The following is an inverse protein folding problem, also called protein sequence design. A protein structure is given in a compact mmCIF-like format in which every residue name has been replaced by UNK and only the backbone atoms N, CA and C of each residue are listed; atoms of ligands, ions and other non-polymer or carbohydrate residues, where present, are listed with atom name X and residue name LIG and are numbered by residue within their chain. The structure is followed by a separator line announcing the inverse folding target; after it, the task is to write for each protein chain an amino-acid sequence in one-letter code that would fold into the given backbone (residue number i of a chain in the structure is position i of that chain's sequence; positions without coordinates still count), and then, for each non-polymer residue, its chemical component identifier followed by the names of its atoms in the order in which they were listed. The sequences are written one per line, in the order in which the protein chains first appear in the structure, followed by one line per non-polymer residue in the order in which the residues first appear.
data_IF_385514628840
#
_entry.id   IF_385514628840
#
_cell.length_a   1.000
_cell.length_b   1.000
_cell.length_c   1.000
_cell.angle_alpha   90.00
_cell.angle_beta   90.00
_cell.angle_gamma   90.00
#
_symmetry.space_group_name_H-M   'P 1'
#
loop_
_entity.id
_entity.type
_entity.pdbx_description
1 polymer ?
#
# COMPACT_ATOMS: atom_id res chain seq x y z
N UNK A 1 -14.11 -18.79 17.23
CA UNK A 1 -12.70 -18.95 17.21
C UNK A 1 -12.47 -19.48 15.34
N UNK A 2 -11.87 -18.55 15.09
CA UNK A 2 -11.27 -19.08 13.29
C UNK A 2 -9.96 -20.05 13.65
N UNK A 3 -10.39 -21.12 12.98
CA UNK A 3 -9.40 -22.13 13.31
C UNK A 3 -7.81 -22.17 12.84
N UNK A 4 -7.01 -22.26 13.84
CA UNK A 4 -5.56 -22.10 13.69
C UNK A 4 -4.66 -22.76 12.94
N UNK A 5 -5.47 -23.97 12.14
CA UNK A 5 -4.83 -25.57 11.91
C UNK A 5 -5.12 -25.27 10.05
N UNK A 6 -5.45 -23.95 9.33
CA UNK A 6 -4.68 -24.40 8.46
C UNK A 6 -3.31 -23.98 8.03
N UNK A 7 -2.96 -24.68 6.74
CA UNK A 7 -1.72 -24.47 5.94
C UNK A 7 -1.91 -23.35 5.55
N UNK A 8 -0.46 -22.40 5.50
CA UNK A 8 -0.64 -21.08 4.39
C UNK A 8 -1.04 -21.25 3.17
N UNK A 9 -2.18 -20.74 2.74
CA UNK A 9 -2.39 -21.02 0.86
C UNK A 9 -1.29 -20.73 0.08
N UNK A 10 -0.53 -19.68 0.37
CA UNK A 10 0.51 -19.17 -0.07
C UNK A 10 2.27 -19.75 0.54
N UNK A 11 2.93 -20.25 -0.36
CA UNK A 11 4.37 -20.31 0.43
C UNK A 11 4.78 -18.92 0.24
N UNK A 12 6.35 -18.88 1.48
CA UNK A 12 6.55 -17.84 1.96
C UNK A 12 7.21 -16.75 0.82
N UNK A 13 7.78 -17.51 0.35
CA UNK A 13 8.61 -17.01 -1.07
C UNK A 13 7.30 -16.50 -2.07
N UNK A 14 6.28 -16.85 -2.19
CA UNK A 14 5.01 -16.38 -2.81
C UNK A 14 5.06 -14.88 -2.84
N UNK A 15 5.01 -14.11 -3.79
CA UNK A 15 4.75 -12.75 -4.19
C UNK A 15 3.63 -12.72 -4.69
N UNK A 16 2.67 -11.76 -3.67
CA UNK A 16 1.39 -10.90 -3.96
C UNK A 16 1.90 -9.52 -4.48
N UNK A 17 1.07 -9.50 -5.75
CA UNK A 17 1.30 -7.70 -6.20
C UNK A 17 -0.41 -7.13 -6.33
N UNK A 18 -0.55 -6.13 -5.90
CA UNK A 18 -1.95 -5.05 -6.41
C UNK A 18 -1.50 -3.69 -6.37
N UNK A 19 -1.93 -3.56 -7.60
CA UNK A 19 -1.92 -1.54 -8.35
C UNK A 19 -3.77 -1.96 -7.76
N UNK A 20 -4.09 -0.38 -7.43
CA UNK A 20 -5.39 0.00 -7.64
C UNK A 20 -5.06 1.65 -7.57
N UNK A 21 -5.65 2.69 -8.27
CA UNK A 21 -5.72 4.11 -8.26
C UNK A 21 -4.10 4.42 -7.88
N UNK A 22 -3.06 3.80 -8.34
CA UNK A 22 -2.02 4.04 -7.91
C UNK A 22 -1.34 4.02 -7.01
N UNK A 23 -2.09 3.92 -5.63
CA UNK A 23 -1.57 2.88 -4.64
C UNK A 23 -0.95 1.57 -5.47
N UNK A 24 0.25 1.23 -4.50
CA UNK A 24 0.42 0.01 -5.10
C UNK A 24 0.61 -0.92 -3.28
N UNK A 25 0.76 -1.95 -3.50
CA UNK A 25 1.27 -3.13 -2.68
C UNK A 25 1.63 -4.35 -3.28
N UNK A 26 2.96 -5.14 -2.59
CA UNK A 26 3.49 -6.33 -2.37
C UNK A 26 3.96 -6.85 -1.02
N UNK A 27 3.77 -8.07 -1.32
CA UNK A 27 3.86 -9.20 0.14
C UNK A 27 4.38 -10.41 -0.67
N UNK A 28 5.44 -10.53 0.13
CA UNK A 28 5.77 -12.06 0.19
C UNK A 28 6.08 -12.25 1.89
N UNK A 29 5.62 -13.42 1.72
CA UNK A 29 5.39 -14.02 3.55
C UNK A 29 5.14 -13.19 4.43
N UNK A 30 5.79 -12.54 5.55
CA UNK A 30 5.72 -11.42 6.48
C UNK A 30 5.85 -9.97 5.94
N UNK A 31 6.31 -10.22 5.16
CA UNK A 31 6.88 -8.87 4.62
C UNK A 31 5.87 -7.74 3.31
N UNK A 32 5.70 -6.66 3.74
CA UNK A 32 4.73 -5.47 3.02
C UNK A 32 5.60 -4.54 2.56
N UNK A 33 5.98 -4.18 0.92
CA UNK A 33 5.86 -3.01 0.50
C UNK A 33 4.98 -2.45 0.06
N UNK A 34 4.27 -1.02 0.69
CA UNK A 34 3.49 -0.25 0.23
C UNK A 34 3.60 1.05 -0.51
N UNK A 35 3.40 1.57 -1.38
CA UNK A 35 3.41 2.80 -2.11
C UNK A 35 1.93 3.46 -1.73
N UNK A 36 1.41 4.43 -1.03
CA UNK A 36 0.56 5.04 -0.69
C UNK A 36 -0.02 6.42 -1.20
N UNK A 37 -0.93 6.88 -1.70
CA UNK A 37 -1.87 7.80 -2.27
C UNK A 37 -3.01 8.28 -1.51
N UNK A 38 -3.59 9.87 -1.72
CA UNK A 38 -4.87 9.99 -0.98
C UNK A 38 -5.98 9.11 -1.95
N UNK A 39 -7.17 8.15 -0.93
CA UNK A 39 -8.30 7.80 -1.35
C UNK A 39 -9.01 8.51 -2.50
N UNK A 40 -8.95 7.89 -3.40
CA UNK A 40 -9.80 8.80 -4.84
C UNK A 40 -11.48 8.75 -4.31
N UNK A 41 -12.40 9.65 -5.06
CA UNK A 41 -13.53 10.11 -4.65
C UNK A 41 -14.43 10.33 -3.30
N UNK A 42 -13.44 10.41 -2.33
CA UNK A 42 -13.73 10.94 -1.09
C UNK A 42 -13.52 12.37 -0.61
N UNK A 43 -14.18 13.23 0.29
CA UNK A 43 -13.66 14.24 1.17
C UNK A 43 -12.83 13.67 2.04
N UNK A 44 -11.70 14.09 1.93
CA UNK A 44 -10.73 13.96 3.01
C UNK A 44 -9.76 15.13 3.53
N UNK A 45 -10.00 15.79 4.61
CA UNK A 45 -9.82 17.35 5.22
C UNK A 45 -8.50 17.13 5.87
N UNK A 46 -7.66 15.61 5.91
CA UNK A 46 -6.28 15.83 6.65
C UNK A 46 -4.89 16.22 5.76
N UNK A 47 -4.21 16.68 5.98
CA UNK A 47 -3.18 16.66 5.35
C UNK A 47 -2.40 15.35 4.68
N UNK A 48 -1.58 15.38 3.22
CA UNK A 48 -1.16 14.41 2.78
C UNK A 48 -0.08 14.00 3.66
N UNK A 49 0.24 12.88 3.98
CA UNK A 49 1.75 12.41 4.90
C UNK A 49 2.70 12.59 4.00
N UNK A 50 3.47 12.87 4.71
CA UNK A 50 4.74 12.88 3.53
C UNK A 50 5.61 11.71 2.85
N UNK A 51 5.33 10.67 3.87
CA UNK A 51 5.21 9.21 3.66
C UNK A 51 4.75 8.59 2.68
N UNK A 52 3.47 9.70 2.24
CA UNK A 52 2.80 8.67 0.84
C UNK A 52 3.59 9.43 -0.23
N UNK A 53 3.55 8.81 -1.05
CA UNK A 53 4.46 8.94 -2.60
C UNK A 53 5.69 8.47 -2.38
N UNK A 54 6.19 7.74 -1.60
CA UNK A 54 7.47 6.77 -1.09
C UNK A 54 6.98 5.02 -0.87
N UNK A 55 7.92 4.48 -1.40
CA UNK A 55 7.68 2.91 -0.77
C UNK A 55 8.00 3.04 0.97
N UNK A 56 7.42 2.24 1.20
CA UNK A 56 7.71 1.97 3.00
C UNK A 56 7.12 0.49 3.12
N UNK A 57 7.86 0.32 4.13
CA UNK A 57 8.67 -1.12 4.21
C UNK A 57 7.97 -1.74 5.38
N UNK A 58 6.62 -2.77 5.93
CA UNK A 58 6.63 -3.40 7.03
C UNK A 58 6.34 -4.84 7.01
N UNK A 59 6.89 -5.18 8.44
CA UNK A 59 6.77 -6.80 8.97
C UNK A 59 5.31 -7.07 9.78
N UNK A 60 4.84 -7.50 9.07
CA UNK A 60 2.88 -7.71 9.12
C UNK A 60 2.84 -8.73 10.49
N UNK A 61 4.12 -9.61 10.70
CA UNK A 61 4.22 -10.55 12.14
C UNK A 61 4.22 -9.71 13.05
N UNK A 62 4.74 -9.12 13.06
CA UNK A 62 5.38 -8.07 14.49
C UNK A 62 4.55 -6.68 14.74
N UNK A 63 4.31 -6.31 13.12
CA UNK A 63 3.37 -4.90 12.73
C UNK A 63 2.23 -5.45 11.93
N UNK A 64 1.02 -6.10 11.91
CA UNK A 64 0.22 -5.88 11.33
C UNK A 64 -0.59 -4.87 10.76
N UNK A 65 -0.23 -3.85 11.84
CA UNK A 65 -1.11 -2.48 11.73
C UNK A 65 -0.56 -1.18 10.79
N UNK A 66 0.90 -1.32 10.08
CA UNK A 66 1.60 -1.14 9.16
C UNK A 66 2.19 0.46 9.98
N UNK A 67 2.74 0.61 10.87
CA UNK A 67 2.71 1.27 11.57
C UNK A 67 4.46 1.75 11.53
N UNK A 68 4.91 1.16 11.92
CA UNK A 68 6.70 1.06 12.05
C UNK A 68 7.68 0.76 10.27
N UNK A 69 7.46 1.88 9.63
CA UNK A 69 8.34 1.49 8.46
C UNK A 69 9.76 1.50 8.97
N UNK A 70 10.01 0.13 8.32
CA UNK A 70 11.65 -0.26 8.75
C UNK A 70 12.75 -0.77 7.10
N UNK A 71 12.18 0.16 6.48
CA UNK A 71 12.73 0.67 5.20
C UNK A 71 14.22 0.68 5.54
N UNK A 72 14.52 1.60 6.13
CA UNK A 72 16.01 2.26 6.70
C UNK A 72 16.77 0.92 7.11
N UNK A 73 16.17 -0.09 7.92
CA UNK A 73 17.19 -1.07 8.57
C UNK A 73 16.85 -2.02 7.46
N UNK A 74 16.50 -2.71 6.87
CA UNK A 74 15.87 -3.16 5.47
C UNK A 74 16.57 -2.96 4.39
N UNK A 75 17.03 -2.09 3.61
CA UNK A 75 17.42 -1.20 2.16
C UNK A 75 17.36 -2.91 1.26
N UNK A 76 18.42 -3.87 1.71
CA UNK A 76 18.17 -4.71 0.27
C UNK A 76 16.76 -5.38 0.34
N UNK A 77 16.05 -5.73 1.36
CA UNK A 77 14.62 -6.54 1.71
C UNK A 77 13.77 -5.14 0.44
N UNK A 78 14.24 -4.35 0.96
CA UNK A 78 12.97 -2.59 0.31
C UNK A 78 13.11 -3.51 -1.63
N UNK A 79 14.44 -3.18 -1.73
CA UNK A 79 14.91 -3.57 -3.58
C UNK A 79 14.33 -4.62 -3.79
N UNK A 80 14.55 -6.21 -3.09
CA UNK A 80 14.25 -7.21 -3.68
C UNK A 80 12.27 -6.94 -4.15
N UNK A 81 11.88 -6.62 -2.97
CA UNK A 81 10.26 -6.30 -2.84
C UNK A 81 9.97 -5.17 -4.05
N UNK A 82 10.83 -4.01 -4.53
CA UNK A 82 10.60 -2.83 -5.38
C UNK A 82 10.20 -3.57 -7.17
N UNK A 83 11.76 -4.18 -6.80
CA UNK A 83 12.29 -5.55 -8.15
C UNK A 83 10.77 -6.18 -7.88
N UNK A 84 10.65 -6.65 -7.55
CA UNK A 84 9.56 -7.66 -7.48
C UNK A 84 7.53 -7.03 -7.84
N UNK A 85 7.95 -6.07 -7.40
CA UNK A 85 6.65 -4.92 -7.67
C UNK A 85 7.15 -4.34 -9.60
N UNK A 86 8.20 -4.18 -9.86
CA UNK A 86 8.48 -3.90 -11.29
C UNK A 86 8.16 -5.10 -12.05
N UNK A 87 8.53 -6.18 -11.68
CA UNK A 87 8.13 -7.76 -12.48
C UNK A 87 6.76 -7.78 -12.89
N UNK A 88 5.84 -7.51 -11.86
CA UNK A 88 4.67 -7.06 -11.86
C UNK A 88 4.34 -6.35 -12.33
N UNK A 89 4.48 -4.99 -12.12
CA UNK A 89 3.89 -4.24 -13.02
C UNK A 89 4.29 -4.20 -14.93
N UNK A 90 5.35 -5.17 -15.04
CA UNK A 90 5.58 -5.42 -16.59
C UNK A 90 4.20 -6.19 -16.89
N UNK A 91 4.21 -7.43 -16.33
CA UNK A 91 3.92 -8.52 -16.67
C UNK A 91 2.14 -7.86 -16.57
N UNK A 92 1.58 -6.55 -15.86
CA UNK A 92 0.36 -6.48 -16.25
C UNK A 92 -0.28 -5.18 -16.77
N UNK A 93 1.08 -4.36 -17.51
CA UNK A 93 1.13 -3.24 -17.91
C UNK A 93 0.61 -2.16 -17.07
N UNK A 94 1.29 -1.97 -15.80
CA UNK A 94 0.64 -0.93 -15.06
C UNK A 94 0.99 0.62 -15.46
N UNK A 95 0.76 1.19 -15.50
CA UNK A 95 0.46 2.79 -15.47
C UNK A 95 1.38 3.29 -13.94
N UNK A 96 3.01 3.33 -14.41
CA UNK A 96 3.57 3.97 -12.89
C UNK A 96 3.64 5.28 -12.67
N UNK A 97 3.15 6.16 -13.40
CA UNK A 97 3.45 7.37 -13.12
C UNK A 97 2.12 7.83 -12.89
N UNK A 98 1.33 7.62 -12.36
CA UNK A 98 -0.48 8.08 -11.86
C UNK A 98 0.01 8.60 -10.90
N UNK A 99 -0.17 9.55 -10.32
CA UNK A 99 -0.47 10.81 -9.64
C UNK A 99 -1.93 10.80 -9.14
N UNK A 100 -2.74 11.16 -8.49
CA UNK A 100 -4.17 11.70 -8.45
C UNK A 100 -3.63 13.04 -8.30
N UNK A 101 -4.33 13.65 -9.05
CA UNK A 101 -4.37 15.63 -8.78
C UNK A 101 -5.57 15.75 -10.01
N UNK A 102 -6.59 16.62 -9.13
CA UNK A 102 -7.54 17.66 -8.26
C UNK A 102 -8.59 15.88 -7.97
N UNK A 103 -8.38 15.60 -6.93
CA UNK A 103 -8.85 14.84 -6.31
C UNK A 103 -10.59 15.56 -6.05
N UNK A 104 -10.62 16.93 -6.29
CA UNK A 104 -12.21 17.28 -6.08
C UNK A 104 -13.64 16.79 -6.63
N UNK A 105 -14.02 15.80 -6.75
CA UNK A 105 -15.12 15.29 -6.98
C UNK A 105 -16.27 16.47 -6.28
N UNK A 106 -16.14 16.78 -4.93
CA UNK A 106 -16.44 17.27 -4.11
C UNK A 106 -15.80 18.78 -3.65
N UNK A 107 -16.11 19.61 -4.28
CA UNK A 107 -15.21 21.22 -3.83
C UNK A 107 -16.15 21.39 -2.58
N UNK A 108 -17.28 20.65 -2.15
CA UNK A 108 -17.86 21.09 -1.03
C UNK A 108 -18.56 19.99 -0.23
N UNK A 109 -18.33 20.66 1.11
CA UNK A 109 -18.69 20.02 2.00
C UNK A 109 -20.22 19.04 1.58
N UNK A 110 -20.57 17.96 1.78
CA UNK A 110 -22.41 17.53 1.51
C UNK A 110 -22.40 18.10 2.96
N UNK A 111 -24.32 18.89 2.83
CA UNK A 111 -24.33 19.35 4.28
C UNK A 111 -24.67 19.00 5.11
N UNK A 112 -24.40 17.83 5.02
CA UNK A 112 -25.00 16.27 6.20
C UNK A 112 -23.44 16.09 6.43
N UNK A 113 -22.38 16.31 6.28
CA UNK A 113 -21.44 16.17 7.19
C UNK A 113 -21.32 15.77 8.55
N UNK A 114 -21.10 14.75 9.44
CA UNK A 114 -21.33 14.93 10.69
C UNK A 114 -20.28 15.69 11.45
N UNK A 115 -20.04 16.96 12.16
CA UNK A 115 -19.36 17.90 13.09
C UNK A 115 -18.56 16.79 13.89
N UNK A 116 -17.21 16.35 13.85
CA UNK A 116 -16.84 15.62 15.36
C UNK A 116 -16.15 16.62 16.23
#
# INVERSE_FOLDING_TARGET
MLGADAAPVYPQDHVFAIELHGSRAVRQGRYKLVWEQPAVNTWWPFEVPERWYSWQLFDLQSDPGERNDISAEHPELMRELIDAWEDYADANQVVREVRINQFERWQVLPENYPNR
#
